data_IF_039108752280
#
_entry.id   IF_039108752280
#
_cell.length_a   1.000
_cell.length_b   1.000
_cell.length_c   1.000
_cell.angle_alpha   90.00
_cell.angle_beta   90.00
_cell.angle_gamma   90.00
#
_symmetry.space_group_name_H-M   'P 1'
#
loop_
_entity.id
_entity.type
_entity.pdbx_description
1 polymer ?
#
# COMPACT_ATOMS: atom_id res chain seq x y z
N UNK A 1 -4.20 -19.20 -6.04
CA UNK A 1 -4.60 -17.68 -5.43
C UNK A 1 -5.68 -18.00 -4.95
N UNK A 2 -6.99 -19.00 -4.83
CA UNK A 2 -8.35 -18.85 -4.02
C UNK A 2 -7.95 -19.59 -3.27
N UNK A 3 -7.11 -20.45 -2.52
CA UNK A 3 -6.61 -20.98 -1.72
C UNK A 3 -5.35 -20.37 -0.59
N UNK A 4 -4.89 -19.03 -1.61
CA UNK A 4 -3.94 -18.10 -0.07
C UNK A 4 -5.17 -16.91 -0.35
N UNK A 5 -6.13 -16.47 -0.58
CA UNK A 5 -6.90 -15.50 -0.04
C UNK A 5 -7.72 -16.37 1.04
N UNK A 6 -8.33 -17.40 0.43
CA UNK A 6 -8.90 -18.26 1.44
C UNK A 6 -8.93 -18.62 2.32
N UNK A 7 -7.42 -19.30 2.29
CA UNK A 7 -6.51 -19.39 3.85
C UNK A 7 -6.16 -17.64 4.64
N UNK A 8 -5.95 -16.70 4.03
CA UNK A 8 -6.22 -15.55 4.37
C UNK A 8 -7.79 -15.24 5.49
N UNK A 9 -8.81 -15.31 4.94
CA UNK A 9 -9.87 -14.93 5.37
C UNK A 9 -10.66 -16.44 6.28
N UNK A 10 -9.71 -17.43 6.59
CA UNK A 10 -10.15 -18.37 7.40
C UNK A 10 -9.23 -18.78 8.74
N UNK A 11 -7.98 -17.60 8.52
CA UNK A 11 -6.98 -17.71 9.76
C UNK A 11 -7.87 -17.64 11.15
N UNK A 12 -7.11 -18.20 11.85
CA UNK A 12 -7.87 -18.23 13.80
C UNK A 12 -8.07 -16.72 14.16
N UNK A 13 -6.83 -16.00 13.37
CA UNK A 13 -6.62 -14.70 13.97
C UNK A 13 -8.75 -14.02 13.10
N UNK A 14 -8.66 -13.92 12.05
CA UNK A 14 -10.28 -13.28 11.75
C UNK A 14 -11.17 -14.18 12.16
N UNK A 15 -11.11 -14.97 12.97
CA UNK A 15 -12.42 -16.07 13.54
C UNK A 15 -12.03 -15.61 15.20
N UNK A 16 -11.13 -15.26 15.86
CA UNK A 16 -10.82 -14.88 17.09
C UNK A 16 -11.86 -13.44 16.79
N UNK A 17 -11.39 -12.48 16.07
CA UNK A 17 -11.58 -10.92 15.60
C UNK A 17 -13.54 -11.35 15.41
N UNK A 18 -14.22 -12.12 14.67
CA UNK A 18 -15.42 -12.02 14.44
C UNK A 18 -16.24 -13.02 15.79
N UNK A 19 -15.60 -13.76 16.54
CA UNK A 19 -16.27 -14.04 18.15
C UNK A 19 -16.12 -12.48 18.68
N UNK A 20 -15.01 -12.10 18.76
CA UNK A 20 -14.89 -10.74 19.87
C UNK A 20 -15.81 -9.74 19.71
N UNK A 21 -16.43 -9.55 18.34
CA UNK A 21 -17.52 -8.31 17.88
C UNK A 21 -18.66 -9.54 17.89
N UNK A 22 -19.04 -10.56 18.36
CA UNK A 22 -19.99 -10.78 18.49
C UNK A 22 -20.64 -11.96 17.22
N UNK A 23 -19.79 -11.85 16.54
CA UNK A 23 -20.42 -12.79 15.27
C UNK A 23 -20.34 -14.41 15.56
N UNK A 24 -20.55 -15.34 14.88
CA UNK A 24 -20.33 -16.71 14.45
C UNK A 24 -19.32 -17.13 13.26
N UNK A 25 -18.18 -16.98 14.26
CA UNK A 25 -16.73 -17.48 13.80
C UNK A 25 -17.09 -19.16 12.62
N UNK A 26 -17.43 -19.95 12.86
CA UNK A 26 -17.94 -21.16 12.34
C UNK A 26 -18.36 -21.02 10.99
N UNK A 27 -19.03 -19.78 10.42
CA UNK A 27 -19.65 -19.32 9.43
C UNK A 27 -17.92 -19.23 8.37
N UNK A 28 -17.09 -19.29 9.02
CA UNK A 28 -15.83 -19.01 8.42
C UNK A 28 -15.26 -20.35 7.43
N UNK A 29 -15.70 -21.36 8.22
CA UNK A 29 -15.36 -23.06 8.05
C UNK A 29 -16.47 -23.11 6.25
N UNK A 30 -17.23 -22.42 6.20
CA UNK A 30 -18.33 -23.08 5.35
C UNK A 30 -17.83 -22.42 3.58
N UNK A 31 -17.64 -23.02 2.59
CA UNK A 31 -17.36 -22.61 1.44
C UNK A 31 -16.80 -21.32 1.08
N UNK A 32 -15.93 -21.09 0.30
CA UNK A 32 -15.82 -19.69 -0.16
C UNK A 32 -17.31 -18.99 -0.80
N UNK A 33 -17.82 -18.96 -1.17
CA UNK A 33 -19.46 -18.57 -1.99
C UNK A 33 -20.18 -18.38 -0.66
N UNK A 34 -20.01 -19.26 0.51
CA UNK A 34 -21.00 -18.50 1.80
C UNK A 34 -20.44 -17.80 2.39
N UNK A 35 -19.04 -18.71 2.95
CA UNK A 35 -18.39 -17.38 3.70
C UNK A 35 -17.73 -15.77 3.47
N UNK A 36 -17.52 -15.72 2.44
CA UNK A 36 -17.78 -14.42 2.14
C UNK A 36 -18.64 -13.33 2.38
N UNK A 37 -19.84 -13.66 1.38
CA UNK A 37 -20.72 -12.87 1.80
C UNK A 37 -21.25 -12.40 3.33
N UNK A 38 -20.82 -13.77 3.66
CA UNK A 38 -21.19 -13.36 5.49
C UNK A 38 -19.81 -12.62 5.74
N UNK A 39 -18.52 -13.07 5.45
CA UNK A 39 -18.01 -11.98 5.97
C UNK A 39 -18.35 -10.14 5.68
N UNK A 40 -18.15 -10.53 4.23
CA UNK A 40 -18.46 -8.79 3.56
C UNK A 40 -19.66 -8.08 4.76
N UNK A 41 -20.64 -8.97 5.08
CA UNK A 41 -21.79 -8.42 5.57
C UNK A 41 -20.98 -8.24 7.33
N UNK A 42 -20.50 -8.93 7.87
CA UNK A 42 -19.56 -8.65 9.16
C UNK A 42 -18.91 -7.54 9.47
N UNK A 43 -18.10 -7.25 8.38
CA UNK A 43 -16.35 -6.20 8.56
C UNK A 43 -16.87 -5.22 8.24
N UNK A 44 -18.92 -4.32 7.71
CA UNK A 44 -19.17 -3.05 8.04
C UNK A 44 -19.00 -2.66 9.40
N UNK A 45 -19.61 -4.03 10.13
CA UNK A 45 -19.06 -3.53 12.10
C UNK A 45 -17.83 -2.58 12.24
N UNK A 46 -17.43 -3.21 11.25
CA UNK A 46 -15.77 -2.27 11.32
C UNK A 46 -15.50 -1.15 10.14
N UNK A 47 -16.88 -0.26 9.80
CA UNK A 47 -16.69 0.66 8.84
C UNK A 47 -16.57 1.90 9.67
N UNK A 48 -15.64 2.51 10.20
CA UNK A 48 -15.57 3.54 11.37
C UNK A 48 -15.29 4.94 10.65
N UNK A 49 -14.85 4.70 9.17
CA UNK A 49 -14.80 6.07 8.05
C UNK A 49 -16.40 6.18 7.93
N UNK A 50 -17.33 5.25 7.59
CA UNK A 50 -18.93 5.55 7.30
C UNK A 50 -19.08 6.24 8.71
N UNK A 51 -19.60 5.47 9.66
CA UNK A 51 -19.81 5.69 11.05
C UNK A 51 -19.62 7.35 11.31
N UNK A 52 -18.47 8.12 11.34
CA UNK A 52 -18.05 9.45 10.98
C UNK A 52 -18.61 10.13 9.80
N UNK A 53 -19.42 9.64 9.16
CA UNK A 53 -19.67 10.72 7.75
C UNK A 53 -18.61 10.70 6.71
N UNK A 54 -18.04 9.86 6.32
CA UNK A 54 -16.62 9.55 5.55
C UNK A 54 -15.36 10.34 5.23
N UNK A 55 -15.05 9.74 6.76
CA UNK A 55 -13.88 10.95 7.13
C UNK A 55 -12.77 10.12 6.39
N UNK A 56 -11.54 10.71 6.61
CA UNK A 56 -10.02 10.22 5.63
C UNK A 56 -9.68 9.57 6.64
N UNK A 57 -8.74 8.57 6.28
CA UNK A 57 -8.13 7.68 7.18
C UNK A 57 -7.08 7.62 7.86
N UNK A 58 -6.77 9.01 8.00
CA UNK A 58 -6.05 9.50 8.98
C UNK A 58 -6.68 10.14 10.57
N UNK A 59 -7.78 10.25 10.46
CA UNK A 59 -9.15 10.54 11.20
C UNK A 59 -9.94 9.58 12.25
N UNK A 60 -9.75 8.02 12.00
CA UNK A 60 -10.63 6.74 12.56
C UNK A 60 -9.53 7.13 13.74
N UNK A 61 -10.43 6.71 14.78
CA UNK A 61 -10.24 6.89 16.17
C UNK A 61 -11.20 5.89 17.02
N UNK A 62 -10.22 5.34 17.99
CA UNK A 62 -10.76 4.49 18.08
C UNK A 62 -12.31 4.58 19.37
N UNK A 63 -13.29 3.75 19.18
CA UNK A 63 -14.48 3.92 20.52
C UNK A 63 -14.31 3.09 21.76
N UNK A 64 -14.99 3.39 22.72
CA UNK A 64 -14.54 2.63 24.02
C UNK A 64 -14.30 1.19 23.93
N UNK A 65 -15.11 0.59 23.34
CA UNK A 65 -15.25 -1.11 23.03
C UNK A 65 -13.22 -1.41 22.81
N UNK A 66 -12.96 -0.80 21.42
CA UNK A 66 -11.87 -0.88 20.75
C UNK A 66 -11.34 -0.54 21.56
N UNK A 67 -10.60 0.59 22.06
CA UNK A 67 -9.99 0.52 23.39
C UNK A 67 -9.80 -0.30 24.36
N UNK A 68 -11.15 -1.18 24.73
CA UNK A 68 -10.84 -1.94 26.31
C UNK A 68 -10.38 -3.10 25.46
N UNK A 69 -10.44 -3.17 24.38
CA UNK A 69 -9.64 -5.00 24.07
C UNK A 69 -9.08 -4.54 22.74
N UNK A 70 -8.22 -3.48 22.74
CA UNK A 70 -7.10 -3.42 22.21
C UNK A 70 -5.67 -4.51 22.20
N UNK A 71 -5.35 -4.94 23.16
CA UNK A 71 -4.72 -6.34 23.61
C UNK A 71 -5.03 -7.38 22.85
N UNK A 72 -6.52 -7.44 22.42
CA UNK A 72 -7.10 -8.92 21.86
C UNK A 72 -6.88 -8.19 20.31
N UNK A 73 -6.93 -7.47 19.93
CA UNK A 73 -6.85 -7.25 18.48
C UNK A 73 -5.63 -7.11 17.34
N UNK A 74 -4.68 -6.31 18.28
CA UNK A 74 -3.48 -6.44 17.68
C UNK A 74 -2.70 -7.44 17.58
N UNK A 75 -2.31 -8.42 18.30
CA UNK A 75 -2.09 -9.50 18.22
C UNK A 75 -2.30 -10.33 16.76
N UNK A 76 -4.09 -10.11 16.55
CA UNK A 76 -4.48 -10.61 15.82
C UNK A 76 -4.46 -9.99 14.13
N UNK A 77 -4.38 -8.45 14.27
CA UNK A 77 -3.41 -7.70 13.17
C UNK A 77 -2.67 -8.04 12.28
N UNK A 78 -1.51 -8.44 13.68
CA UNK A 78 -0.40 -8.90 13.14
C UNK A 78 -0.19 -10.57 12.60
N UNK A 79 -1.20 -11.33 12.79
CA UNK A 79 -1.31 -12.58 12.62
C UNK A 79 -1.83 -12.42 11.11
N UNK A 80 -2.85 -11.63 10.38
CA UNK A 80 -3.73 -11.17 9.00
C UNK A 80 -2.54 -10.43 8.31
N UNK A 81 -1.09 -10.15 9.13
CA UNK A 81 -0.33 -9.51 8.30
C UNK A 81 -0.49 -7.77 7.99
N UNK A 82 -1.33 -7.17 8.68
CA UNK A 82 -1.36 -5.75 8.83
C UNK A 82 -0.26 -5.54 9.93
N UNK A 83 0.47 -5.93 10.57
CA UNK A 83 1.72 -5.49 11.49
C UNK A 83 2.67 -6.54 11.78
N UNK A 84 3.79 -5.74 11.14
CA UNK A 84 5.12 -6.40 10.92
C UNK A 84 5.58 -7.55 9.64
N UNK A 85 4.65 -7.45 8.81
CA UNK A 85 5.01 -7.98 7.39
C UNK A 85 5.79 -7.19 6.54
N UNK A 86 7.37 -7.29 7.12
CA UNK A 86 8.38 -6.06 6.46
C UNK A 86 9.55 -7.02 5.58
N UNK A 87 9.54 -8.25 5.64
CA UNK A 87 10.56 -8.73 4.71
C UNK A 87 10.09 -9.73 3.35
N UNK A 88 10.08 -9.48 2.32
CA UNK A 88 10.02 -10.14 0.95
C UNK A 88 9.98 -11.70 1.07
N UNK A 89 8.80 -12.08 0.14
CA UNK A 89 8.62 -13.81 0.43
C UNK A 89 9.97 -14.06 -0.89
N UNK A 90 10.09 -13.10 -1.85
CA UNK A 90 11.14 -13.53 -2.87
C UNK A 90 12.35 -12.15 -3.29
N UNK A 91 13.34 -12.38 -3.97
CA UNK A 91 13.92 -11.70 -4.84
C UNK A 91 12.97 -11.12 -5.98
N UNK A 92 12.83 -9.78 -5.95
CA UNK A 92 12.10 -9.17 -7.11
C UNK A 92 13.09 -8.81 -7.86
N UNK A 93 12.37 -8.35 -8.84
CA UNK A 93 12.81 -8.04 -10.45
C UNK A 93 12.37 -5.77 -10.55
N UNK A 94 11.75 -6.37 -10.01
CA UNK A 94 10.95 -4.55 -9.75
C UNK A 94 10.50 -4.58 -8.07
N UNK A 95 10.80 -2.93 -7.81
CA UNK A 95 10.42 -2.65 -6.88
C UNK A 95 9.91 -1.73 -6.38
N UNK A 96 8.63 -1.41 -6.13
CA UNK A 96 7.23 -0.41 -6.17
C UNK A 96 7.32 0.53 -5.18
N UNK A 97 8.03 1.27 -4.68
CA UNK A 97 7.19 2.20 -3.22
C UNK A 97 6.00 3.20 -3.52
N UNK A 98 5.38 3.09 -3.10
CA UNK A 98 4.17 3.61 -3.39
C UNK A 98 4.38 5.08 -1.98
N UNK A 99 3.82 5.95 -3.37
CA UNK A 99 3.28 7.38 -2.49
C UNK A 99 2.25 7.56 -1.39
N UNK A 100 2.50 8.12 -1.24
CA UNK A 100 1.83 8.60 0.55
C UNK A 100 1.71 10.23 0.86
N UNK A 101 1.54 10.12 2.06
CA UNK A 101 1.24 11.64 2.91
C UNK A 101 2.17 11.59 3.87
N UNK A 102 2.52 12.94 4.33
CA UNK A 102 3.10 12.93 5.47
C UNK A 102 4.51 12.59 5.18
N UNK A 103 5.53 11.56 6.01
CA UNK A 103 6.37 11.05 6.19
C UNK A 103 6.76 9.59 5.31
N UNK A 104 5.62 8.92 4.72
CA UNK A 104 4.94 8.04 4.01
C UNK A 104 5.94 7.85 3.10
N UNK A 105 5.86 8.54 2.46
CA UNK A 105 7.04 9.12 1.38
C UNK A 105 8.56 8.08 1.63
N UNK A 106 9.18 9.19 2.49
CA UNK A 106 10.20 9.18 2.85
C UNK A 106 10.40 7.50 3.57
N UNK A 107 9.79 7.12 4.37
CA UNK A 107 9.77 5.88 4.85
C UNK A 107 10.05 4.83 4.07
N UNK A 108 8.95 4.71 2.92
CA UNK A 108 8.78 3.59 2.19
C UNK A 108 10.17 3.52 1.18
N UNK A 109 11.04 4.74 0.73
CA UNK A 109 11.98 4.67 0.29
C UNK A 109 13.46 4.15 1.29
N UNK A 110 13.32 4.62 2.60
CA UNK A 110 13.79 4.02 3.46
C UNK A 110 13.72 2.85 3.38
N UNK A 111 12.48 2.28 3.92
CA UNK A 111 12.44 0.54 3.58
C UNK A 111 13.23 0.54 2.37
N UNK A 112 12.87 0.19 1.17
CA UNK A 112 13.54 -0.03 -0.14
C UNK A 112 15.25 0.23 0.42
N UNK A 113 15.84 0.61 0.54
CA UNK A 113 17.31 1.02 0.45
C UNK A 113 17.69 -0.11 1.64
N UNK A 114 16.71 -0.24 2.48
CA UNK A 114 17.22 -1.30 4.15
C UNK A 114 16.96 -3.12 3.26
N UNK A 115 15.60 -3.07 2.48
CA UNK A 115 16.05 -4.97 2.22
C UNK A 115 17.39 -4.69 1.15
N UNK A 116 17.41 -4.01 0.09
CA UNK A 116 18.49 -4.00 -1.08
C UNK A 116 19.54 -4.08 -0.48
N UNK A 117 20.03 -3.77 1.23
CA UNK A 117 21.29 -3.65 1.96
C UNK A 117 21.18 -4.81 2.73
N UNK A 118 19.97 -5.02 3.16
CA UNK A 118 20.02 -6.21 4.37
C UNK A 118 19.72 -7.59 3.16
N UNK A 119 19.13 -8.02 2.12
CA UNK A 119 19.27 -9.40 1.26
C UNK A 119 20.01 -9.52 0.56
N UNK A 120 21.10 -7.89 0.27
CA UNK A 120 22.31 -7.67 -0.72
C UNK A 120 21.00 -7.61 -1.98
N UNK A 121 20.28 -7.48 -2.40
CA UNK A 121 19.68 -7.25 -3.52
C UNK A 121 20.19 -6.43 -3.89
N UNK A 122 20.91 -6.45 -5.83
CA UNK A 122 21.42 -5.85 -6.91
C UNK A 122 20.59 -5.88 -8.22
N UNK A 123 21.23 -5.15 -9.27
CA UNK A 123 20.52 -5.20 -10.42
C UNK A 123 18.80 -4.98 -10.62
N UNK A 124 18.52 -4.05 -9.81
CA UNK A 124 16.80 -4.30 -9.61
C UNK A 124 16.26 -3.20 -9.95
N UNK A 125 15.28 -2.95 -10.19
CA UNK A 125 13.98 -1.82 -11.02
C UNK A 125 13.65 -1.53 -10.07
N UNK A 126 14.40 0.05 -9.56
CA UNK A 126 13.39 0.81 -8.17
C UNK A 126 12.27 1.64 -9.39
N UNK A 127 10.84 1.27 -9.17
CA UNK A 127 9.80 2.28 -9.73
C UNK A 127 8.88 2.67 -9.29
N UNK A 128 9.25 4.33 -8.00
CA UNK A 128 8.50 4.41 -7.17
C UNK A 128 7.20 5.43 -7.86
N UNK A 129 6.03 4.91 -7.18
CA UNK A 129 4.36 5.40 -8.13
C UNK A 129 4.21 6.27 -6.87
N UNK A 130 3.41 7.44 -7.57
CA UNK A 130 3.09 8.25 -6.81
C UNK A 130 1.65 9.24 -7.90
N UNK A 131 1.04 9.72 -7.35
CA UNK A 131 0.33 11.06 -7.95
C UNK A 131 0.94 12.18 -7.87
N UNK A 132 0.31 13.05 -9.50
CA UNK A 132 0.38 14.25 -9.60
C UNK A 132 -0.21 15.44 -8.32
N UNK A 133 -0.96 15.04 -7.40
CA UNK A 133 -1.62 16.04 -6.59
C UNK A 133 -0.93 17.19 -5.73
N UNK A 134 -1.52 18.04 -5.61
CA UNK A 134 -0.99 19.00 -4.91
C UNK A 134 -0.68 18.69 -3.28
N UNK A 135 -0.21 19.47 -2.73
CA UNK A 135 0.12 18.91 -1.23
C UNK A 135 -0.78 19.55 -0.49
N UNK A 136 -1.16 18.95 0.96
CA UNK A 136 -1.87 19.75 1.80
C UNK A 136 -1.08 20.75 2.95
N UNK A 137 -1.11 21.78 3.12
CA UNK A 137 -0.55 22.35 4.09
C UNK A 137 -0.46 21.41 5.83
N UNK A 138 -1.60 20.84 5.81
CA UNK A 138 -1.13 19.50 7.21
C UNK A 138 -0.17 18.71 6.77
N UNK A 139 0.62 18.67 5.36
CA UNK A 139 1.64 17.53 5.16
C UNK A 139 3.10 18.33 5.19
N UNK A 140 2.56 19.59 5.22
CA UNK A 140 4.45 20.12 5.23
C UNK A 140 5.64 20.07 6.39
N UNK A 141 5.02 20.23 7.66
CA UNK A 141 6.10 20.13 8.68
C UNK A 141 6.72 18.68 8.51
N UNK A 142 6.30 17.55 7.62
CA UNK A 142 6.46 16.72 8.06
C UNK A 142 7.42 16.41 6.51
N UNK A 143 7.12 17.34 5.63
CA UNK A 143 8.13 17.34 4.34
C UNK A 143 9.04 18.22 4.14
N UNK A 144 9.42 19.04 4.98
CA UNK A 144 10.18 20.34 4.89
C UNK A 144 11.43 20.02 5.26
N UNK A 145 11.70 18.76 5.81
CA UNK A 145 13.00 18.07 6.22
C UNK A 145 13.82 17.89 5.06
N UNK A 146 13.12 17.27 4.29
CA UNK A 146 13.31 16.08 3.06
C UNK A 146 13.44 16.71 1.68
N UNK A 147 12.34 17.80 1.67
CA UNK A 147 11.70 18.17 0.25
C UNK A 147 11.27 19.43 0.16
N UNK A 148 11.74 20.41 1.01
CA UNK A 148 11.53 22.05 1.45
C UNK A 148 10.79 22.72 0.32
N UNK A 149 11.49 22.26 -1.28
CA UNK A 149 10.61 22.96 -2.21
C UNK A 149 9.14 21.68 -2.62
N UNK A 150 8.49 21.20 -2.41
CA UNK A 150 7.99 20.22 -3.24
C UNK A 150 6.59 20.86 -3.19
N UNK A 151 6.09 20.73 -4.46
CA UNK A 151 4.61 21.12 -4.74
C UNK A 151 3.46 19.95 -4.63
N UNK A 152 3.93 18.76 -5.40
CA UNK A 152 3.40 17.66 -5.42
C UNK A 152 3.49 16.10 -4.87
N UNK A 153 2.80 15.63 -4.74
CA UNK A 153 3.00 14.21 -4.40
C UNK A 153 4.72 13.43 -4.77
N UNK A 154 4.34 14.26 -6.56
CA UNK A 154 5.63 13.30 -6.86
C UNK A 154 6.77 14.04 -6.34
N UNK A 155 7.01 15.66 -6.29
CA UNK A 155 7.98 16.30 -5.81
C UNK A 155 8.80 15.49 -4.36
N UNK A 156 7.49 14.94 -3.64
CA UNK A 156 8.11 14.59 -2.24
C UNK A 156 8.72 13.20 -2.33
N UNK A 157 7.98 12.45 -3.01
CA UNK A 157 8.71 11.13 -3.33
C UNK A 157 10.09 11.14 -3.66
N UNK A 158 10.72 11.84 -5.16
CA UNK A 158 11.42 12.35 -5.72
C UNK A 158 12.83 12.85 -4.21
N UNK A 159 12.11 14.09 -3.35
CA UNK A 159 12.94 14.29 -2.62
C UNK A 159 13.84 13.18 -1.64
N UNK A 160 12.56 12.02 -1.25
CA UNK A 160 12.85 11.25 -0.44
C UNK A 160 14.00 10.17 -1.18
N UNK A 161 13.82 9.98 -2.09
CA UNK A 161 14.77 9.22 -3.32
C UNK A 161 15.84 10.10 -3.25
N UNK A 162 16.40 11.42 -3.25
CA UNK A 162 17.44 11.84 -3.53
C UNK A 162 18.18 12.36 -2.59
N UNK A 163 17.64 12.55 -1.66
CA UNK A 163 18.16 12.03 0.31
C UNK A 163 18.75 10.65 0.54
N UNK A 164 17.32 9.57 0.30
CA UNK A 164 18.18 8.31 0.89
C UNK A 164 18.83 7.63 -0.23
N UNK A 165 19.36 7.87 -1.43
CA UNK A 165 19.72 7.10 -2.14
C UNK A 165 21.51 8.07 -2.18
N UNK A 166 21.35 9.71 -2.41
CA UNK A 166 22.36 10.04 -2.93
C UNK A 166 22.62 10.51 -3.57
N UNK A 167 21.17 10.57 -5.14
CA UNK A 167 21.37 10.79 -6.09
C UNK A 167 20.51 12.35 -6.03
N UNK A 168 20.62 12.78 -7.32
CA UNK A 168 20.57 13.90 -7.87
C UNK A 168 20.35 14.10 -9.21
N UNK A 169 21.21 13.82 -10.09
CA UNK A 169 21.07 14.04 -11.99
C UNK A 169 20.03 12.80 -12.29
N UNK A 170 19.54 13.78 -12.83
CA UNK A 170 17.92 13.10 -13.78
C UNK A 170 17.61 13.33 -15.03
N UNK A 171 16.82 12.59 -15.71
CA UNK A 171 16.12 12.91 -16.82
C UNK A 171 14.67 13.09 -16.45
N UNK A 172 14.14 14.33 -16.80
CA UNK A 172 12.85 14.36 -16.25
C UNK A 172 11.36 14.76 -17.13
N UNK A 173 10.93 14.17 -17.55
CA UNK A 173 9.44 14.24 -18.16
C UNK A 173 8.00 14.56 -17.90
N UNK A 174 7.50 15.72 -17.71
CA UNK A 174 6.23 16.28 -17.40
C UNK A 174 4.86 16.49 -18.83
N UNK A 175 3.73 16.05 -18.14
CA UNK A 175 2.90 16.21 -18.84
C UNK A 175 1.97 17.17 -18.14
N UNK A 176 1.55 17.87 -18.33
CA UNK A 176 0.61 19.58 -17.91
C UNK A 176 -0.11 19.33 -18.59
N UNK A 177 -1.51 19.23 -18.07
CA UNK A 177 -2.97 19.31 -18.04
C UNK A 177 -3.49 20.15 -17.33
N UNK A 178 -4.67 20.97 -17.47
CA UNK A 178 -5.38 22.02 -17.24
C UNK A 178 -6.31 21.53 -15.96
N UNK A 179 -6.94 20.26 -15.99
CA UNK A 179 -6.94 19.35 -14.80
C UNK A 179 -5.69 18.71 -13.84
N UNK A 180 -5.33 18.99 -12.91
CA UNK A 180 -4.20 18.51 -12.33
C UNK A 180 -4.62 17.29 -11.66
N UNK A 181 -5.48 16.67 -12.08
CA UNK A 181 -5.63 15.14 -12.11
C UNK A 181 -5.49 14.23 -13.00
N UNK A 182 -5.00 14.78 -14.47
CA UNK A 182 -4.91 14.52 -15.48
C UNK A 182 -3.39 14.63 -15.77
N UNK A 183 -2.73 15.36 -14.75
CA UNK A 183 -0.81 15.35 -15.16
C UNK A 183 -0.47 14.32 -14.35
N UNK A 184 0.38 13.76 -15.37
CA UNK A 184 1.59 13.19 -15.26
C UNK A 184 3.59 13.57 -15.47
N UNK A 185 3.97 12.48 -14.64
CA UNK A 185 5.49 13.08 -14.25
C UNK A 185 6.36 11.66 -14.65
N UNK A 186 7.55 11.51 -15.47
CA UNK A 186 8.51 10.42 -15.11
C UNK A 186 9.60 11.25 -14.52
N UNK A 187 10.60 10.86 -13.62
CA UNK A 187 11.49 11.21 -13.34
C UNK A 187 12.83 9.83 -13.40
N UNK A 188 13.85 9.69 -14.34
CA UNK A 188 14.70 8.68 -14.38
C UNK A 188 15.79 9.26 -13.67
N UNK A 189 16.39 8.40 -13.27
CA UNK A 189 17.82 9.04 -11.98
C UNK A 189 19.17 8.27 -13.16
N UNK A 190 20.45 9.02 -12.89
CA UNK A 190 21.10 9.05 -14.07
C UNK A 190 22.49 7.67 -12.87
N UNK A 191 22.23 8.10 -12.00
CA UNK A 191 23.07 7.55 -11.07
C UNK A 191 22.25 5.85 -10.33
N UNK A 192 23.02 4.90 -10.64
CA UNK A 192 22.21 3.89 -9.93
C UNK A 192 23.00 3.45 -8.45
N UNK A 193 22.14 2.76 -7.50
CA UNK A 193 22.24 2.46 -6.18
C UNK A 193 22.59 0.72 -6.12
N UNK A 194 23.73 0.13 -5.87
CA UNK A 194 23.72 -1.39 -6.21
C UNK A 194 23.70 -1.40 -7.53
N UNK A 195 23.78 -0.95 -8.58
CA UNK A 195 23.65 -1.70 -9.95
C UNK A 195 22.09 -1.31 -9.95
N UNK A 196 21.04 -0.56 -9.09
CA UNK A 196 19.82 -0.95 -9.23
C UNK A 196 19.00 1.11 -10.04
N UNK A 197 18.51 0.42 -10.68
CA UNK A 197 18.09 1.56 -11.70
C UNK A 197 16.63 2.33 -11.16
N UNK A 198 16.70 3.40 -10.56
CA UNK A 198 15.86 4.36 -10.22
C UNK A 198 15.08 5.04 -10.87
N UNK A 199 13.47 4.90 -10.88
CA UNK A 199 12.45 5.76 -11.09
C UNK A 199 11.57 5.92 -10.66
N UNK A 200 10.71 7.28 -10.95
CA UNK A 200 9.84 8.43 -9.75
C UNK A 200 8.99 8.26 -11.11
N UNK A 201 7.56 7.76 -10.40
CA UNK A 201 6.56 7.95 -11.71
C UNK A 201 5.39 8.53 -11.22
N UNK A 202 4.75 9.57 -11.34
CA UNK A 202 3.66 10.08 -10.73
C UNK A 202 2.26 9.76 -12.31
N UNK A 203 1.36 8.83 -12.28
CA UNK A 203 0.68 8.18 -12.61
C UNK A 203 -0.35 9.73 -13.19
N UNK A 204 -1.45 9.83 -14.11
CA UNK A 204 -2.93 10.23 -14.28
C UNK A 204 -4.15 9.63 -13.74
N UNK A 205 -4.69 10.33 -13.33
CA UNK A 205 -5.88 9.69 -12.79
C UNK A 205 -6.86 9.40 -14.07
N UNK A 206 -7.19 8.07 -14.26
CA UNK A 206 -8.02 7.18 -14.77
C UNK A 206 -9.45 8.03 -15.00
N UNK A 207 -9.92 8.96 -14.27
CA UNK A 207 -11.04 9.60 -13.81
C UNK A 207 -11.00 11.36 -13.48
N UNK A 208 -10.78 11.95 -14.58
CA UNK A 208 -11.14 13.60 -13.84
C UNK A 208 -11.74 14.42 -13.11
N UNK A 209 -12.75 13.43 -12.03
CA UNK A 209 -13.02 13.83 -11.12
C UNK A 209 -12.68 13.59 -9.73
N UNK A 210 -11.36 12.74 -9.95
CA UNK A 210 -10.86 12.33 -8.96
C UNK A 210 -9.22 12.33 -8.72
N UNK A 211 -8.52 12.58 -7.85
CA UNK A 211 -6.76 12.11 -7.77
C UNK A 211 -6.45 10.30 -8.02
N UNK A 212 -5.57 10.52 -8.80
CA UNK A 212 -4.69 9.24 -9.34
C UNK A 212 -5.27 8.27 -8.23
N UNK A 213 -5.71 7.05 -7.74
CA UNK A 213 -5.53 6.39 -7.14
C UNK A 213 -4.58 5.21 -7.52
N UNK A 214 -4.41 3.88 -6.36
CA UNK A 214 -3.07 3.11 -6.79
C UNK A 214 -2.86 1.80 -7.59
N UNK A 215 -4.28 1.95 -8.57
CA UNK A 215 -4.70 1.08 -9.72
C UNK A 215 -4.66 2.18 -10.53
N UNK A 216 -3.86 3.28 -10.59
CA UNK A 216 -4.04 4.03 -11.83
C UNK A 216 -2.97 4.05 -11.78
N UNK A 217 -1.56 4.31 -10.85
CA UNK A 217 -0.36 3.84 -10.95
C UNK A 217 0.07 2.43 -11.13
N UNK A 218 -0.97 1.59 -10.56
CA UNK A 218 -0.07 0.28 -11.24
C UNK A 218 -0.20 0.21 -12.69
N UNK A 219 -1.31 0.28 -13.12
CA UNK A 219 -1.34 0.58 -14.81
C UNK A 219 -0.49 1.40 -15.90
N UNK A 220 -0.53 2.83 -15.05
CA UNK A 220 0.69 3.60 -15.66
C UNK A 220 2.09 3.02 -15.48
N UNK A 221 2.44 2.57 -14.26
CA UNK A 221 3.72 1.37 -14.98
C UNK A 221 3.93 0.30 -15.44
N UNK A 222 3.11 -0.65 -15.77
CA UNK A 222 2.78 -2.02 -16.57
C UNK A 222 2.74 -1.04 -18.42
N UNK A 223 2.26 0.08 -18.34
CA UNK A 223 2.00 0.67 -19.57
C UNK A 223 3.86 1.06 -19.97
N UNK A 224 4.40 1.48 -18.92
CA UNK A 224 5.50 1.96 -19.04
C UNK A 224 7.17 0.81 -19.12
N UNK A 225 6.50 -0.05 -18.42
CA UNK A 225 7.63 -0.95 -18.12
C UNK A 225 6.97 -2.60 -18.31
N UNK A 226 7.60 -2.87 -19.93
CA UNK A 226 6.67 -3.93 -20.38
C UNK A 226 7.45 -5.06 -19.23
N UNK A 227 6.35 -5.94 -18.48
CA UNK A 227 6.96 -6.97 -17.60
C UNK A 227 7.17 -8.78 -18.13
N UNK A 228 7.82 -8.88 -18.26
CA UNK A 228 8.11 -10.11 -18.90
C UNK A 228 7.15 -11.06 -18.15
N UNK A 229 6.61 -12.62 -18.69
CA UNK A 229 6.24 -13.39 -17.92
C UNK A 229 6.57 -14.02 -17.07
N UNK A 230 6.60 -14.43 -16.13
CA UNK A 230 7.55 -14.92 -14.92
C UNK A 230 8.38 -14.13 -13.95
N UNK A 231 7.96 -12.61 -13.86
CA UNK A 231 8.89 -11.78 -13.48
C UNK A 231 8.39 -11.30 -12.45
N UNK A 232 9.09 -11.22 -11.01
CA UNK A 232 8.37 -10.78 -9.41
C UNK A 232 8.73 -9.08 -9.50
N UNK A 233 7.54 -9.20 -8.94
CA UNK A 233 7.20 -7.71 -7.93
C UNK A 233 7.20 -7.22 -6.91
N UNK A 234 8.07 -6.40 -6.40
CA UNK A 234 7.73 -6.10 -4.73
C UNK A 234 6.98 -4.81 -4.52
N UNK A 235 6.10 -5.03 -4.17
CA UNK A 235 5.31 -3.46 -3.50
C UNK A 235 6.06 -3.18 -2.47
N UNK A 236 5.72 -1.78 -1.92
CA UNK A 236 6.22 -1.25 -0.62
C UNK A 236 5.49 -0.01 -0.10
N UNK A 237 4.27 -0.59 0.73
CA UNK A 237 3.61 0.23 1.54
C UNK A 237 3.84 0.56 3.10
N UNK A 238 2.93 0.85 4.00
CA UNK A 238 3.03 0.92 5.10
C UNK A 238 2.11 -0.78 5.62
N UNK A 239 2.53 -1.35 6.71
CA UNK A 239 2.42 -2.33 7.15
C UNK A 239 0.62 -2.72 6.87
N UNK A 240 0.09 -1.62 7.89
CA UNK A 240 -1.76 -1.60 7.73
C UNK A 240 -2.21 -2.11 6.32
N UNK A 241 -1.51 -1.11 5.27
CA UNK A 241 -1.87 -1.84 3.84
C UNK A 241 -1.93 -2.31 3.42
N UNK A 242 -0.70 -3.40 3.74
CA UNK A 242 -0.02 -5.02 2.84
C UNK A 242 -0.97 -5.44 2.24
N UNK A 243 -2.13 -5.96 3.14
CA UNK A 243 -2.89 -7.30 2.70
C UNK A 243 -3.86 -6.57 1.92
N UNK A 244 -4.46 -5.59 1.34
CA UNK A 244 -5.12 -4.56 0.68
C UNK A 244 -4.80 -4.58 -0.70
N UNK A 245 -3.19 -3.94 -0.46
CA UNK A 245 -2.74 -3.42 -1.70
C UNK A 245 -1.94 -4.56 -2.53
N UNK A 246 -1.53 -5.87 -1.55
CA UNK A 246 -1.20 -7.02 -2.49
C UNK A 246 -2.81 -7.82 -3.13
N UNK A 247 -3.70 -7.69 -2.55
CA UNK A 247 -5.19 -8.09 -3.24
C UNK A 247 -5.60 -6.94 -4.82
N UNK A 248 -5.34 -5.69 -4.47
CA UNK A 248 -4.95 -4.33 -5.37
C UNK A 248 -4.45 -5.11 -6.55
N UNK A 249 -3.25 -5.42 -6.49
CA UNK A 249 -2.64 -5.63 -7.61
C UNK A 249 -2.48 -7.11 -7.93
N UNK A 250 -2.77 -8.05 -7.33
CA UNK A 250 -2.85 -9.25 -7.54
C UNK A 250 -4.22 -9.76 -8.94
N UNK A 251 -5.03 -8.67 -8.82
CA UNK A 251 -5.60 -8.74 -10.22
C UNK A 251 -5.02 -8.36 -11.60
N UNK A 252 -4.04 -7.44 -11.59
CA UNK A 252 -2.78 -7.10 -12.54
C UNK A 252 -2.05 -8.32 -12.64
N UNK A 253 -1.71 -9.07 -12.14
CA UNK A 253 -1.02 -9.89 -12.04
C UNK A 253 -1.24 -10.95 -12.10
N UNK A 254 -2.24 -11.32 -12.22
CA UNK A 254 -3.09 -12.75 -13.20
C UNK A 254 -3.23 -12.25 -14.50
N UNK A 255 -3.54 -11.04 -15.15
CA UNK A 255 -3.53 -10.71 -16.23
C UNK A 255 -2.45 -10.56 -17.01
N UNK A 256 -1.29 -10.31 -16.35
CA UNK A 256 0.01 -10.44 -16.41
C UNK A 256 0.97 -11.10 -16.55
N UNK A 257 0.51 -12.33 -15.89
CA UNK A 257 1.50 -13.36 -15.63
C UNK A 257 2.62 -13.34 -15.02
N UNK A 258 2.72 -12.13 -14.08
CA UNK A 258 3.86 -12.13 -13.36
C UNK A 258 3.68 -12.41 -11.73
N UNK A 259 4.62 -12.49 -11.13
CA UNK A 259 4.18 -13.14 -9.21
C UNK A 259 4.42 -11.30 -8.58
N UNK A 260 3.52 -11.18 -7.54
CA UNK A 260 3.74 -9.86 -7.03
C UNK A 260 3.72 -10.42 -5.02
N UNK A 261 4.57 -9.81 -4.57
CA UNK A 261 4.60 -9.74 -2.92
C UNK A 261 4.32 -8.10 -2.35
N UNK A 262 4.20 -8.30 -1.11
CA UNK A 262 3.68 -6.35 -0.69
C UNK A 262 4.38 -6.53 0.54
N UNK A 263 5.04 -5.44 1.05
CA UNK A 263 5.41 -5.71 1.94
C UNK A 263 5.17 -3.78 3.11
N UNK A 264 5.20 -4.06 4.13
CA UNK A 264 5.14 -2.42 4.81
C UNK A 264 6.58 -2.17 5.67
N UNK A 265 6.69 -1.01 5.63
CA UNK A 265 8.07 -0.14 6.60
C UNK A 265 7.75 -0.75 8.04
N UNK A 266 9.16 -1.16 8.54
CA UNK A 266 9.39 -1.44 9.58
C UNK A 266 9.59 -0.76 10.50
N UNK A 267 9.32 -0.97 11.97
CA UNK A 267 9.08 -0.34 13.36
C UNK A 267 10.24 0.74 13.15
N UNK A 268 11.32 0.31 13.53
CA UNK A 268 12.47 0.81 13.33
C UNK A 268 13.05 2.41 12.19
N UNK A 269 11.63 2.24 11.02
CA UNK A 269 11.75 3.31 10.63
C UNK A 269 10.33 4.08 10.75
N UNK A 270 10.05 3.94 11.65
CA UNK A 270 8.71 4.58 12.01
C UNK A 270 8.92 5.37 12.89
N UNK A 271 10.14 5.24 13.95
CA UNK A 271 10.73 6.20 15.33
C UNK A 271 9.93 7.36 15.33
N UNK A 272 9.27 7.79 16.18
CA UNK A 272 8.38 9.10 16.29
C UNK A 272 7.24 9.48 15.64
N UNK A 273 7.10 8.43 14.66
CA UNK A 273 5.46 8.26 14.23
C UNK A 273 4.60 7.62 15.20
N UNK A 274 3.20 9.00 15.15
CA UNK A 274 1.93 7.68 16.27
C UNK A 274 1.84 6.66 15.32
N UNK A 275 1.29 5.12 16.33
CA UNK A 275 0.96 4.18 15.42
C UNK A 275 -0.35 3.91 15.78
N UNK A 276 -0.57 3.72 14.00
CA UNK A 276 -2.39 3.59 14.36
C UNK A 276 -3.17 2.87 15.10
N UNK A 277 -4.38 3.37 15.70
CA UNK A 277 -5.16 3.18 16.66
C UNK A 277 -5.49 1.98 16.55
N UNK A 278 -6.22 0.54 17.52
CA UNK A 278 -6.67 -0.60 16.15
C UNK A 278 -8.30 -0.54 15.11
N UNK A 279 -8.40 1.01 15.64
CA UNK A 279 -9.46 0.69 14.45
C UNK A 279 -9.03 1.24 13.67
N UNK A 280 -8.42 1.63 13.15
CA UNK A 280 -7.48 1.53 11.84
C UNK A 280 -7.07 0.27 11.19
N UNK A 281 -6.89 -0.65 12.17
CA UNK A 281 -6.46 -1.63 11.17
C UNK A 281 -7.50 -2.89 11.04
N UNK A 282 -8.64 -2.47 12.10
CA UNK A 282 -10.07 -3.09 11.64
C UNK A 282 -10.61 -2.39 10.52
N UNK A 283 -10.92 -1.09 10.25
CA UNK A 283 -10.54 -0.41 9.16
C UNK A 283 -10.21 -1.21 7.77
N UNK A 284 -8.67 -0.98 7.99
CA UNK A 284 -8.17 -1.80 6.62
C UNK A 284 -8.71 -3.21 6.29
N UNK A 285 -8.58 -4.25 7.71
CA UNK A 285 -9.54 -5.08 7.14
C UNK A 285 -10.47 -5.29 6.67
N UNK A 286 -11.33 -4.46 6.60
CA UNK A 286 -12.37 -4.94 6.26
C UNK A 286 -11.92 -4.31 4.91
N UNK A 287 -11.43 -3.21 4.36
CA UNK A 287 -10.91 -2.87 2.70
C UNK A 287 -10.34 -3.71 2.14
N UNK A 288 -9.67 -5.00 3.02
CA UNK A 288 -8.96 -5.72 2.47
C UNK A 288 -10.51 -7.12 1.73
N UNK A 289 -11.11 -7.23 2.73
CA UNK A 289 -11.99 -7.63 2.40
C UNK A 289 -12.72 -7.48 1.14
N UNK A 290 -13.33 -6.36 1.15
CA UNK A 290 -14.08 -5.62 -0.19
C UNK A 290 -13.15 -5.72 -1.39
N UNK A 291 -11.58 -5.42 -1.01
CA UNK A 291 -10.75 -6.17 -2.13
C UNK A 291 -10.80 -7.68 -2.85
N UNK A 292 -11.03 -8.35 -1.45
CA UNK A 292 -10.81 -9.69 -1.93
C UNK A 292 -12.01 -9.81 -2.99
N UNK A 293 -13.31 -9.42 -2.27
CA UNK A 293 -14.90 -10.09 -2.96
C UNK A 293 -14.61 -9.13 -4.57
N UNK A 294 -14.23 -8.31 -4.75
CA UNK A 294 -14.39 -7.53 -5.98
C UNK A 294 -13.26 -8.20 -7.02
N UNK A 295 -11.71 -8.70 -6.53
CA UNK A 295 -11.02 -10.01 -7.28
C UNK A 295 -11.71 -11.30 -7.42
N UNK A 296 -12.91 -11.60 -6.76
CA UNK A 296 -13.06 -13.03 -6.91
C UNK A 296 -14.45 -12.71 -8.06
N UNK A 297 -15.39 -11.26 -8.00
CA UNK A 297 -16.18 -11.16 -9.09
C UNK A 297 -15.54 -11.28 -9.92
N UNK A 298 -13.94 -10.61 -10.38
CA UNK A 298 -13.49 -10.54 -11.67
C UNK A 298 -13.30 -11.38 -12.87
N UNK A 299 -13.29 -12.59 -11.64
CA UNK A 299 -13.21 -13.75 -12.00
C UNK A 299 -13.96 -15.09 -12.15
N UNK A 300 -15.33 -14.81 -12.32
CA UNK A 300 -16.65 -15.22 -11.99
C UNK A 300 -16.82 -15.24 -13.23
#
# INVERSE_FOLDING_TARGET
MTETIYAWIRQDAMKQLISLFGGDAKKLDAPLKESLPYLESFVKRWDFRAQKGGTERWAIADNEFVKDHEAEILPQMKSLGLIGRTKPAFEPDFILPLGGARRANLNRIQMVRKILDEEEFTGKHIVALSGFRPLNGVELPFISEYAPNAGTEFDVINGAIEIVFGVREYDEQKSYRENENLCSAQRTYLTEYRNCQIVSLAAPSGDPGRRANSMDTFRQFLRQFPIKAGQKILLVTSCIYVPYQLCRFQELALEGDFTVDCIGVSDDLLQGSPRSGAASYLQETKATVDAISLLIQSYR
#
